data_IF_344062450733
#
_entry.id   IF_344062450733
#
_cell.length_a   1.000
_cell.length_b   1.000
_cell.length_c   1.000
_cell.angle_alpha   90.00
_cell.angle_beta   90.00
_cell.angle_gamma   90.00
#
_symmetry.space_group_name_H-M   'P 1'
#
loop_
_entity.id
_entity.type
_entity.pdbx_description
1 polymer ?
#
# COMPACT_ATOMS: atom_id res chain seq x y z
N UNK A 1 30.27 -46.27 46.72
CA UNK A 1 29.32 -45.65 47.29
C UNK A 1 29.43 -44.24 45.92
N UNK A 2 30.37 -43.43 46.45
CA UNK A 2 30.88 -42.23 46.01
C UNK A 2 30.33 -41.63 44.70
N UNK A 3 30.89 -42.98 43.64
CA UNK A 3 31.10 -43.08 42.31
C UNK A 3 29.59 -42.99 42.00
N UNK A 4 28.80 -43.85 42.13
CA UNK A 4 27.41 -43.79 42.25
C UNK A 4 26.56 -42.58 42.30
N UNK A 5 26.82 -41.44 43.28
CA UNK A 5 26.21 -40.30 43.62
C UNK A 5 26.70 -39.26 42.43
N UNK A 6 27.80 -39.26 41.87
CA UNK A 6 28.42 -38.42 40.76
C UNK A 6 27.65 -39.10 39.65
N UNK A 7 27.22 -40.14 39.22
CA UNK A 7 26.94 -40.81 38.48
C UNK A 7 25.25 -39.73 38.18
N UNK A 8 24.35 -39.58 39.16
CA UNK A 8 23.11 -39.55 39.47
C UNK A 8 23.12 -38.08 39.67
N UNK A 9 24.53 -37.35 39.94
CA UNK A 9 24.10 -35.51 39.38
C UNK A 9 24.56 -35.14 38.92
N UNK A 10 25.45 -35.63 37.59
CA UNK A 10 25.17 -35.70 36.14
C UNK A 10 24.21 -35.65 35.44
N UNK A 11 23.73 -36.85 35.86
CA UNK A 11 22.77 -37.22 35.22
C UNK A 11 21.29 -35.97 35.18
N UNK A 12 21.10 -35.81 36.70
CA UNK A 12 20.33 -34.73 36.81
C UNK A 12 20.74 -33.19 36.55
N UNK A 13 21.81 -32.79 36.30
CA UNK A 13 22.68 -31.77 35.60
C UNK A 13 22.02 -31.50 33.96
N UNK A 14 22.65 -32.78 33.27
CA UNK A 14 22.63 -33.20 31.69
C UNK A 14 20.56 -33.15 31.42
N UNK A 15 20.38 -33.77 32.45
CA UNK A 15 18.98 -33.60 32.29
C UNK A 15 18.30 -32.28 31.97
N UNK A 16 18.75 -31.73 32.90
CA UNK A 16 18.16 -30.29 33.17
C UNK A 16 18.86 -29.29 31.88
N UNK A 17 20.07 -29.10 31.73
CA UNK A 17 20.42 -28.81 30.82
C UNK A 17 19.99 -28.98 29.39
N UNK A 18 19.22 -30.06 29.05
CA UNK A 18 18.84 -30.37 27.77
C UNK A 18 17.53 -29.90 27.53
N UNK A 19 16.65 -29.52 29.38
CA UNK A 19 15.27 -29.15 29.04
C UNK A 19 15.46 -27.57 28.91
N UNK A 20 16.50 -27.46 29.53
CA UNK A 20 17.32 -25.48 29.32
C UNK A 20 16.58 -25.19 27.19
N UNK A 21 17.67 -26.53 26.82
CA UNK A 21 18.28 -26.00 25.59
C UNK A 21 16.77 -26.36 24.80
N UNK A 22 16.23 -26.84 24.87
CA UNK A 22 14.47 -27.25 24.27
C UNK A 22 13.57 -25.80 25.06
N UNK A 23 13.97 -25.51 26.19
CA UNK A 23 13.11 -24.60 26.17
C UNK A 23 13.51 -23.38 24.87
N UNK A 24 15.11 -22.58 24.88
CA UNK A 24 15.48 -21.71 24.65
C UNK A 24 15.32 -22.10 22.60
N UNK A 25 15.13 -22.83 22.39
CA UNK A 25 14.91 -23.43 20.67
C UNK A 25 12.99 -23.50 20.70
N UNK A 26 12.53 -23.26 21.44
CA UNK A 26 11.00 -23.16 21.69
C UNK A 26 10.93 -21.88 21.33
N UNK A 27 11.23 -21.22 22.39
CA UNK A 27 11.33 -19.26 21.98
C UNK A 27 11.74 -18.83 20.86
N UNK A 28 12.98 -19.42 20.44
CA UNK A 28 13.36 -18.91 19.11
C UNK A 28 12.13 -19.26 17.67
N UNK A 29 11.89 -20.61 17.97
CA UNK A 29 11.33 -21.10 17.12
C UNK A 29 9.85 -19.84 16.69
N UNK A 30 9.20 -19.56 18.15
CA UNK A 30 8.08 -18.65 17.99
C UNK A 30 8.51 -17.51 17.73
N UNK A 31 9.74 -16.76 18.02
CA UNK A 31 10.24 -15.27 17.82
C UNK A 31 10.49 -15.42 15.88
N UNK A 32 10.95 -16.61 15.28
CA UNK A 32 10.76 -16.84 13.98
C UNK A 32 9.56 -16.59 13.28
N UNK A 33 8.73 -17.21 13.70
CA UNK A 33 7.17 -17.23 13.32
C UNK A 33 6.35 -16.40 13.34
N UNK A 34 6.82 -15.44 14.68
CA UNK A 34 5.87 -14.10 14.45
C UNK A 34 6.92 -13.13 13.30
N UNK A 35 7.96 -12.75 13.54
CA UNK A 35 8.68 -11.74 12.22
C UNK A 35 7.95 -12.72 10.79
N UNK A 36 7.95 -13.64 10.45
CA UNK A 36 7.58 -14.12 9.29
C UNK A 36 6.02 -13.66 9.04
N UNK A 37 5.30 -13.51 9.92
CA UNK A 37 3.80 -13.22 9.87
C UNK A 37 3.66 -11.39 9.91
N UNK A 38 4.41 -11.05 10.15
CA UNK A 38 4.46 -9.65 10.33
C UNK A 38 4.73 -9.37 8.69
N UNK A 39 5.73 -9.78 8.29
CA UNK A 39 6.31 -9.80 7.12
C UNK A 39 5.61 -10.05 5.87
N UNK A 40 5.00 -11.23 5.84
CA UNK A 40 4.03 -11.28 4.91
C UNK A 40 2.98 -10.22 4.99
N UNK A 41 2.27 -10.31 6.32
CA UNK A 41 1.14 -8.84 5.86
C UNK A 41 1.21 -8.14 5.14
N UNK A 42 2.73 -7.31 5.66
CA UNK A 42 3.38 -6.16 5.19
C UNK A 42 3.30 -6.21 3.21
N UNK A 43 4.18 -7.87 3.15
CA UNK A 43 3.91 -7.47 1.19
C UNK A 43 2.61 -7.69 0.52
N UNK A 44 2.05 -8.66 1.59
CA UNK A 44 0.95 -8.58 0.69
C UNK A 44 -0.23 -7.59 0.43
N UNK A 45 -0.22 -6.52 1.41
CA UNK A 45 -0.53 -5.22 1.44
C UNK A 45 0.16 -4.24 0.34
N UNK A 46 2.00 -4.34 0.39
CA UNK A 46 2.05 -4.14 -1.26
C UNK A 46 1.79 -4.11 -2.45
N UNK A 47 1.50 -5.68 -2.48
CA UNK A 47 1.19 -6.08 -3.78
C UNK A 47 -0.06 -5.99 -3.83
N UNK A 48 -0.97 -5.86 -3.27
CA UNK A 48 -2.35 -5.09 -2.86
C UNK A 48 -2.25 -3.58 -3.86
N UNK A 49 -1.78 -2.91 -2.88
CA UNK A 49 -1.42 -1.51 -3.50
C UNK A 49 -1.28 -0.96 -5.09
N UNK A 50 0.73 -2.12 -5.13
CA UNK A 50 1.25 -2.13 -6.58
C UNK A 50 -0.33 -1.94 -7.33
N UNK A 51 -1.04 -3.32 -7.19
CA UNK A 51 -1.83 -3.69 -8.12
C UNK A 51 -3.08 -3.14 -8.33
N UNK A 52 -3.80 -2.55 -7.43
CA UNK A 52 -4.35 -1.29 -7.37
C UNK A 52 -4.21 -0.05 -8.47
N UNK A 53 -2.70 0.53 -8.21
CA UNK A 53 -1.98 1.68 -8.91
C UNK A 53 -1.93 0.64 -10.47
N UNK A 54 -2.01 -0.14 -10.69
CA UNK A 54 -1.48 -0.45 -12.02
C UNK A 54 -3.71 -1.30 -12.55
N UNK A 55 -4.65 -1.04 -12.05
CA UNK A 55 -5.56 -1.08 -12.19
C UNK A 55 -6.19 0.19 -12.88
N UNK A 56 -6.01 1.11 -11.81
CA UNK A 56 -6.20 2.71 -11.95
C UNK A 56 -5.59 3.28 -13.36
N UNK A 57 -4.23 3.18 -13.39
CA UNK A 57 -3.47 3.37 -14.87
C UNK A 57 -3.82 3.19 -16.10
N UNK A 58 -4.59 1.70 -16.12
CA UNK A 58 -4.75 1.10 -17.23
C UNK A 58 -6.68 1.01 -17.32
N UNK A 59 -7.14 1.98 -15.90
CA UNK A 59 -8.47 1.93 -16.09
C UNK A 59 -9.54 2.77 -17.20
N UNK A 60 -10.30 2.75 -18.49
CA UNK A 60 -10.97 3.85 -19.19
C UNK A 60 -11.84 4.34 -18.61
N UNK A 61 -12.09 4.49 -17.30
CA UNK A 61 -13.03 5.46 -16.48
C UNK A 61 -12.00 6.45 -16.02
N UNK A 62 -10.71 6.43 -16.07
CA UNK A 62 -9.40 7.57 -15.72
C UNK A 62 -8.87 7.90 -16.89
N UNK A 63 -8.44 7.04 -17.76
CA UNK A 63 -8.01 7.30 -19.01
C UNK A 63 -8.28 7.88 -20.45
N UNK A 64 -7.24 8.54 -20.94
CA UNK A 64 -8.13 9.31 -22.46
C UNK A 64 -8.16 7.49 -23.31
N UNK A 65 -9.43 8.09 -24.29
CA UNK A 65 -9.21 7.02 -25.26
C UNK A 65 -7.89 6.47 -26.21
N UNK A 66 -7.82 5.85 -26.82
CA UNK A 66 -6.59 4.99 -27.47
C UNK A 66 -5.34 5.33 -26.21
N UNK A 67 -5.00 5.23 -25.11
CA UNK A 67 -4.09 5.53 -24.40
C UNK A 67 -4.41 5.06 -23.37
N UNK A 68 -5.15 3.66 -23.61
CA UNK A 68 -5.30 1.44 -22.86
C UNK A 68 -4.39 1.56 -22.03
N UNK A 69 -3.17 1.59 -22.82
CA UNK A 69 -1.95 0.93 -22.21
C UNK A 69 -1.08 2.19 -21.32
N UNK A 70 -1.84 3.11 -21.32
CA UNK A 70 -0.75 4.44 -20.57
C UNK A 70 -1.59 5.49 -19.27
N UNK A 71 -0.76 5.77 -18.71
CA UNK A 71 -1.03 6.55 -17.54
C UNK A 71 -1.30 8.19 -17.84
N UNK A 72 -2.26 7.99 -18.68
CA UNK A 72 -2.43 9.42 -19.34
C UNK A 72 -4.36 9.62 -18.86
N UNK A 73 -4.10 10.47 -17.65
CA UNK A 73 -5.28 10.57 -17.28
C UNK A 73 -6.26 12.14 -18.45
N UNK A 74 -7.63 11.90 -18.29
CA UNK A 74 -8.54 12.96 -18.59
C UNK A 74 -8.92 13.67 -17.43
N UNK A 75 -8.71 15.46 -17.44
CA UNK A 75 -9.22 16.19 -16.52
C UNK A 75 -11.00 15.57 -15.82
N UNK A 76 -11.55 16.19 -17.13
CA UNK A 76 -13.03 16.00 -17.02
C UNK A 76 -13.24 14.01 -16.55
N UNK A 77 -12.67 13.30 -16.82
CA UNK A 77 -12.64 12.19 -15.87
C UNK A 77 -12.97 11.82 -14.76
N UNK A 78 -11.51 12.66 -13.95
CA UNK A 78 -11.06 12.68 -12.94
C UNK A 78 -11.76 13.74 -11.71
N UNK A 79 -12.23 14.59 -12.44
CA UNK A 79 -13.47 15.56 -11.84
C UNK A 79 -14.65 15.58 -11.75
N UNK A 80 -15.31 14.14 -12.96
CA UNK A 80 -16.94 13.46 -12.91
C UNK A 80 -16.70 12.16 -11.85
N UNK A 81 -15.64 11.96 -11.44
CA UNK A 81 -15.50 10.29 -10.87
C UNK A 81 -16.02 10.82 -9.09
N UNK A 82 -16.45 9.80 -8.76
CA UNK A 82 -16.89 9.75 -7.14
C UNK A 82 -16.36 8.90 -6.27
N UNK A 83 -16.04 9.01 -5.02
CA UNK A 83 -15.63 8.23 -4.11
C UNK A 83 -15.83 6.76 -4.13
N UNK A 84 -17.68 7.23 -4.17
CA UNK A 84 -18.18 5.64 -3.90
C UNK A 84 -17.96 5.03 -5.11
N UNK A 85 -17.79 5.51 -6.32
CA UNK A 85 -17.34 4.42 -7.75
C UNK A 85 -16.33 3.79 -7.64
N UNK A 86 -15.00 4.82 -7.30
CA UNK A 86 -14.03 4.13 -7.01
C UNK A 86 -13.95 2.92 -6.28
N UNK A 87 -14.72 3.44 -4.68
CA UNK A 87 -15.11 2.09 -3.83
C UNK A 87 -15.68 1.26 -4.48
N UNK A 88 -16.45 1.18 -5.64
CA UNK A 88 -17.20 0.12 -6.10
C UNK A 88 -16.59 -1.03 -7.01
N UNK A 89 -15.28 -0.08 -7.32
CA UNK A 89 -14.50 -1.04 -8.63
C UNK A 89 -13.27 -1.31 -7.69
N UNK A 90 -12.84 -1.05 -6.56
CA UNK A 90 -11.30 -0.86 -6.59
C UNK A 90 -11.48 -1.26 -4.88
N UNK A 91 -12.50 -1.21 -4.17
CA UNK A 91 -12.49 -1.33 -2.75
C UNK A 91 -12.24 -0.23 -2.62
N UNK A 92 -11.77 -0.45 -0.50
CA UNK A 92 -11.43 0.81 0.35
C UNK A 92 -10.43 1.21 0.16
N UNK A 93 -9.83 2.28 -0.90
CA UNK A 93 -8.68 3.17 -1.00
C UNK A 93 -9.00 4.54 -1.56
N UNK A 94 -7.80 5.21 -1.24
CA UNK A 94 -7.51 6.59 -1.06
C UNK A 94 -6.99 6.81 -2.34
N UNK A 95 -6.95 8.03 -3.14
CA UNK A 95 -6.84 8.28 -4.43
C UNK A 95 -7.17 10.14 -4.03
N UNK A 96 -5.78 10.46 -4.81
CA UNK A 96 -5.27 11.78 -4.91
C UNK A 96 -4.53 12.18 -6.20
N UNK A 97 -5.07 13.02 -6.99
CA UNK A 97 -3.94 12.95 -8.44
C UNK A 97 -3.48 14.73 -7.89
N UNK A 98 -2.46 15.04 -8.13
CA UNK A 98 -1.89 16.33 -8.01
C UNK A 98 -0.81 17.00 -8.81
N UNK A 99 -1.01 17.92 -9.38
CA UNK A 99 -0.22 18.94 -10.14
C UNK A 99 1.18 19.19 -9.10
N UNK A 100 2.42 19.18 -9.59
CA UNK A 100 3.58 20.01 -8.54
C UNK A 100 3.21 21.45 -8.35
N UNK A 101 3.08 22.16 -7.70
CA UNK A 101 3.40 23.29 -7.32
C UNK A 101 1.79 24.19 -7.44
N UNK A 102 1.11 23.49 -7.50
CA UNK A 102 -0.34 24.31 -7.68
C UNK A 102 -0.92 23.37 -6.09
N UNK A 103 -1.71 24.17 -5.65
CA UNK A 103 -2.56 24.16 -4.16
C UNK A 103 -4.45 24.23 -4.04
N UNK A 104 -4.60 24.28 -5.74
CA UNK A 104 -5.76 24.59 -6.08
C UNK A 104 -6.83 23.15 -6.06
N UNK A 105 -8.10 22.33 -4.98
CA UNK A 105 -9.02 21.64 -5.28
C UNK A 105 -9.61 21.36 -6.56
N UNK A 106 -9.65 20.92 -7.27
CA UNK A 106 -10.42 20.67 -8.12
C UNK A 106 -11.88 20.28 -7.74
N UNK A 107 -12.69 21.12 -8.29
CA UNK A 107 -14.64 21.17 -8.36
C UNK A 107 -15.19 21.43 -9.46
N UNK A 108 -16.29 20.76 -9.41
CA UNK A 108 -17.23 21.51 -11.13
C UNK A 108 -16.89 22.37 -11.92
N UNK A 109 -16.84 23.24 -10.94
CA UNK A 109 -16.36 24.80 -11.46
C UNK A 109 -15.11 25.45 -12.19
N UNK A 110 -14.14 25.02 -11.44
CA UNK A 110 -13.14 25.53 -11.39
C UNK A 110 -11.98 24.42 -12.04
N UNK A 111 -12.47 23.36 -12.33
CA UNK A 111 -11.60 21.81 -13.20
C UNK A 111 -10.44 22.22 -14.15
N UNK A 112 -10.45 22.85 -14.80
CA UNK A 112 -9.67 23.45 -16.06
C UNK A 112 -8.64 24.33 -15.66
N UNK A 113 -8.48 25.25 -14.13
CA UNK A 113 -7.68 25.82 -13.92
C UNK A 113 -6.82 25.47 -12.26
N UNK A 114 -7.64 24.57 -11.27
CA UNK A 114 -7.23 23.81 -10.21
C UNK A 114 -6.26 22.71 -11.14
N UNK A 115 -5.91 22.09 -9.86
CA UNK A 115 -4.25 21.36 -10.01
C UNK A 115 -4.29 20.09 -9.20
N UNK A 116 -5.37 19.34 -8.33
CA UNK A 116 -5.61 18.66 -7.05
C UNK A 116 -7.05 18.30 -7.27
N UNK A 117 -6.77 16.99 -7.89
CA UNK A 117 -8.27 15.89 -7.76
C UNK A 117 -8.50 14.85 -6.72
N UNK A 118 -8.67 15.13 -5.30
CA UNK A 118 -9.35 14.80 -3.97
C UNK A 118 -10.34 13.74 -4.54
N UNK A 119 -9.98 12.63 -5.20
CA UNK A 119 -11.12 11.60 -5.51
C UNK A 119 -11.76 10.84 -4.66
N UNK A 120 -10.68 10.32 -3.52
CA UNK A 120 -11.02 9.24 -2.04
C UNK A 120 -10.23 10.17 -1.43
N UNK A 121 -10.90 11.09 -0.43
CA UNK A 121 -9.20 11.73 0.48
C UNK A 121 -8.82 11.02 1.61
N UNK A 122 -7.27 10.78 1.27
CA UNK A 122 -6.24 10.56 2.11
C UNK A 122 -6.69 10.58 4.07
N UNK A 123 -6.92 9.64 4.52
CA UNK A 123 -7.22 9.61 5.92
C UNK A 123 -5.59 9.63 6.36
N UNK A 124 -5.31 10.03 8.04
CA UNK A 124 -3.88 10.03 8.66
C UNK A 124 -3.41 8.44 8.72
N UNK A 125 -4.44 7.58 8.82
CA UNK A 125 -4.20 6.27 8.82
C UNK A 125 -3.58 5.60 7.35
N UNK A 126 -3.64 6.22 6.38
CA UNK A 126 -3.16 5.14 4.89
C UNK A 126 -1.82 5.34 4.71
N UNK A 127 -1.57 4.13 4.17
CA UNK A 127 -0.13 4.39 4.28
C UNK A 127 -0.68 3.99 2.02
N UNK A 128 0.40 5.40 1.97
CA UNK A 128 -0.07 5.74 0.34
C UNK A 128 1.26 5.30 -0.24
N UNK A 129 1.25 5.81 -2.03
CA UNK A 129 1.94 5.19 -2.84
C UNK A 129 2.18 6.50 -3.81
N UNK A 130 2.87 6.87 -4.15
CA UNK A 130 2.78 7.71 -5.32
C UNK A 130 3.95 7.79 -6.55
N UNK A 131 2.97 8.32 -7.61
CA UNK A 131 3.46 7.73 -9.27
C UNK A 131 3.59 8.92 -9.86
N UNK A 132 4.25 9.24 -10.42
CA UNK A 132 4.43 10.14 -12.02
C UNK A 132 3.05 9.72 -12.78
N UNK A 133 2.32 10.82 -13.25
CA UNK A 133 1.51 10.09 -14.12
C UNK A 133 1.13 11.45 -15.25
N UNK A 134 0.55 11.22 -16.24
CA UNK A 134 0.35 12.45 -17.21
C UNK A 134 -1.16 12.93 -17.15
N UNK A 135 -1.71 13.93 -17.35
CA UNK A 135 -3.20 14.93 -17.01
C UNK A 135 -3.36 15.66 -18.34
N UNK A 136 -4.28 15.00 -19.71
CA UNK A 136 -4.48 15.99 -20.41
C UNK A 136 -5.05 16.50 -19.64
N UNK A 137 -5.63 17.60 -20.57
CA UNK A 137 -6.42 19.07 -20.26
C UNK A 137 -7.27 19.27 -21.26
N UNK A 138 -8.64 18.91 -21.02
CA UNK A 138 -9.44 19.44 -22.53
C UNK A 138 -9.25 20.66 -23.02
N UNK A 139 -9.80 21.53 -22.37
CA UNK A 139 -9.87 23.01 -22.58
C UNK A 139 -8.70 23.57 -22.85
N UNK A 140 -7.94 22.91 -22.26
CA UNK A 140 -6.28 23.93 -22.67
C UNK A 140 -5.28 22.78 -23.68
N UNK A 141 -5.96 21.75 -24.21
CA UNK A 141 -5.47 21.02 -25.16
C UNK A 141 -3.86 20.77 -24.52
N UNK A 142 -3.15 21.30 -23.43
CA UNK A 142 -1.96 20.54 -23.21
C UNK A 142 -2.03 19.29 -22.31
N UNK A 143 -0.79 18.64 -22.17
CA UNK A 143 -0.55 17.63 -20.95
C UNK A 143 0.29 18.25 -19.96
N UNK A 144 0.22 18.05 -18.80
CA UNK A 144 0.77 18.08 -17.49
C UNK A 144 1.36 16.99 -17.18
N UNK A 145 2.27 17.10 -16.46
CA UNK A 145 2.89 15.69 -15.48
C UNK A 145 2.03 16.20 -13.94
N UNK A 146 1.33 14.74 -13.57
CA UNK A 146 1.04 14.96 -12.12
C UNK A 146 1.85 14.34 -11.25
N UNK A 147 1.10 14.16 -9.86
CA UNK A 147 1.65 12.89 -8.76
C UNK A 147 0.05 12.34 -8.65
N UNK A 148 0.10 10.89 -8.65
CA UNK A 148 -0.68 10.23 -8.22
C UNK A 148 -0.68 9.46 -6.77
N UNK A 149 -1.19 9.47 -6.05
CA UNK A 149 -1.17 9.34 -4.84
C UNK A 149 -2.16 7.83 -4.28
N UNK A 150 -1.54 6.74 -4.07
CA UNK A 150 -3.07 5.78 -3.82
C UNK A 150 -2.44 5.49 -2.81
N UNK A 151 -3.64 5.34 -1.82
CA UNK A 151 -3.75 4.66 -0.21
C UNK A 151 -4.64 3.40 -0.08
N UNK A 152 -4.33 2.96 1.30
CA UNK A 152 -4.80 1.58 1.88
C UNK A 152 -5.35 1.80 3.20
N UNK A 153 -6.19 1.98 3.78
CA UNK A 153 -6.64 2.14 5.10
C UNK A 153 -5.56 0.74 6.24
N UNK A 154 -4.90 1.20 7.24
CA UNK A 154 -4.43 0.42 7.93
C UNK A 154 -4.91 -0.26 9.44
#
# INVERSE_FOLDING_TARGET
MRLAQTNIMNYIILTFFIIFALLIFVIFMWSMLAVQVERGASEAKLEDLVTTLKMLSISPYLVKEGYEEGSMFVDSKLSSVSCEDIRKIFGDIDVEIYIPGNSEVCEDENYDTCGIWQVCPFSEKSIGYEVPVNIYRINSKKVEIGIMKVGVHV
#
